data_IF_662001188753
#
_entry.id   IF_662001188753
#
_cell.length_a   1.000
_cell.length_b   1.000
_cell.length_c   1.000
_cell.angle_alpha   90.00
_cell.angle_beta   90.00
_cell.angle_gamma   90.00
#
_symmetry.space_group_name_H-M   'P 1'
#
loop_
_entity.id
_entity.type
_entity.pdbx_description
1 polymer ?
#
# COMPACT_ATOMS: atom_id res chain seq x y z
N UNK A 1 58.99 17.21 -30.84
CA UNK A 1 57.92 17.88 -29.56
C UNK A 1 56.41 17.11 -30.14
N UNK A 2 56.36 15.96 -29.43
CA UNK A 2 55.25 15.30 -29.69
C UNK A 2 54.94 14.51 -28.58
N UNK A 3 54.80 14.49 -27.23
CA UNK A 3 54.74 13.68 -26.24
C UNK A 3 53.52 14.57 -25.13
N UNK A 4 53.11 15.33 -25.38
CA UNK A 4 52.35 16.57 -23.91
C UNK A 4 50.81 16.22 -24.23
N UNK A 5 50.39 15.64 -25.30
CA UNK A 5 48.63 15.59 -25.46
C UNK A 5 47.63 14.62 -25.35
N UNK A 6 48.34 13.61 -24.58
CA UNK A 6 47.78 11.79 -24.47
C UNK A 6 47.23 12.09 -23.11
N UNK A 7 48.09 12.97 -22.11
CA UNK A 7 47.72 12.70 -20.55
C UNK A 7 46.49 13.30 -19.67
N UNK A 8 45.45 14.13 -20.94
CA UNK A 8 44.42 14.64 -20.85
C UNK A 8 43.25 14.36 -21.00
N UNK A 9 43.18 13.19 -22.22
CA UNK A 9 41.44 13.13 -21.96
C UNK A 9 41.69 11.64 -21.01
N UNK A 10 42.48 11.29 -20.78
CA UNK A 10 41.57 9.72 -20.11
C UNK A 10 41.69 10.53 -18.42
N UNK A 11 41.74 11.71 -17.45
CA UNK A 11 41.33 12.15 -16.24
C UNK A 11 40.03 12.64 -16.72
N UNK A 12 39.66 13.17 -17.72
CA UNK A 12 38.54 14.10 -17.73
C UNK A 12 37.00 12.93 -18.09
N UNK A 13 37.32 11.78 -18.66
CA UNK A 13 36.32 10.61 -18.93
C UNK A 13 36.14 9.96 -17.62
N UNK A 14 36.88 9.73 -16.42
CA UNK A 14 36.59 9.35 -15.24
C UNK A 14 35.59 10.18 -14.15
N UNK A 15 35.74 11.53 -14.78
CA UNK A 15 34.87 12.79 -13.73
C UNK A 15 33.34 12.32 -14.05
N UNK A 16 32.96 11.94 -15.44
CA UNK A 16 31.71 11.55 -16.35
C UNK A 16 31.15 10.56 -15.81
N UNK A 17 31.27 9.73 -15.02
CA UNK A 17 30.73 7.74 -14.50
C UNK A 17 30.83 8.11 -13.20
N UNK A 18 31.39 8.50 -12.22
CA UNK A 18 31.10 9.01 -10.94
C UNK A 18 29.64 10.12 -10.63
N UNK A 19 29.28 10.81 -11.30
CA UNK A 19 28.11 11.54 -11.35
C UNK A 19 26.58 10.57 -11.85
N UNK A 20 26.68 9.40 -12.39
CA UNK A 20 25.68 8.72 -12.80
C UNK A 20 24.84 7.83 -11.83
N UNK A 21 26.17 7.77 -10.81
CA UNK A 21 25.81 6.72 -9.69
C UNK A 21 25.36 6.99 -8.64
N UNK A 22 24.60 8.52 -8.56
CA UNK A 22 23.88 8.90 -7.51
C UNK A 22 22.19 9.12 -7.78
N UNK A 23 21.82 8.64 -8.96
CA UNK A 23 20.12 9.01 -8.90
C UNK A 23 19.58 7.61 -9.23
N UNK A 24 20.31 6.30 -7.98
CA UNK A 24 19.08 5.68 -7.75
C UNK A 24 18.43 5.84 -6.59
N UNK A 25 17.50 7.24 -7.13
CA UNK A 25 16.28 7.21 -6.05
C UNK A 25 15.64 6.06 -5.76
N UNK A 26 15.46 5.78 -4.43
CA UNK A 26 14.50 4.18 -3.86
C UNK A 26 13.07 4.69 -4.21
N UNK A 27 12.79 3.63 -5.50
CA UNK A 27 11.19 3.87 -6.05
C UNK A 27 10.60 3.89 -4.60
N UNK A 28 10.21 4.78 -4.54
CA UNK A 28 8.83 4.84 -3.31
C UNK A 28 8.39 3.62 -4.20
N UNK A 29 8.04 2.49 -2.73
CA UNK A 29 7.05 1.18 -3.44
C UNK A 29 5.16 1.89 -2.91
N UNK A 30 4.77 2.57 -3.89
CA UNK A 30 3.73 2.53 -3.93
C UNK A 30 3.03 1.87 -4.87
N UNK A 31 1.71 1.35 -4.51
CA UNK A 31 1.28 -0.18 -5.31
C UNK A 31 -0.26 0.57 -5.47
N UNK A 32 -0.89 0.54 -6.91
CA UNK A 32 -1.78 1.17 -7.63
C UNK A 32 -2.55 -0.19 -8.42
N UNK A 33 -3.76 0.03 -7.41
CA UNK A 33 -4.91 -1.44 -8.14
C UNK A 33 -6.27 -0.11 -8.54
N UNK A 34 -6.85 -0.95 -9.21
CA UNK A 34 -8.13 -0.15 -9.77
C UNK A 34 -9.71 -1.03 -9.64
N UNK A 35 -10.61 -1.13 -10.07
CA UNK A 35 -11.55 -1.37 -10.38
C UNK A 35 -12.07 -2.48 -11.35
N UNK A 36 -12.82 -3.45 -11.83
CA UNK A 36 -12.52 -4.12 -13.11
C UNK A 36 -13.39 -3.00 -14.12
N UNK A 37 -13.87 -1.99 -13.85
CA UNK A 37 -14.25 -0.78 -14.71
C UNK A 37 -13.04 0.32 -14.78
N UNK A 38 -12.05 0.38 -13.62
CA UNK A 38 -11.00 1.80 -13.93
C UNK A 38 -11.53 2.78 -13.21
N UNK A 39 -12.93 3.41 -12.61
CA UNK A 39 -13.30 3.88 -12.40
C UNK A 39 -12.71 4.67 -10.58
N UNK A 40 -12.73 3.35 -10.29
CA UNK A 40 -11.99 3.51 -8.52
C UNK A 40 -10.68 3.28 -8.70
N UNK A 41 -9.90 3.51 -8.27
CA UNK A 41 -8.50 3.50 -8.36
C UNK A 41 -7.39 3.86 -7.12
N UNK A 42 -7.00 2.84 -6.26
CA UNK A 42 -6.74 2.78 -4.51
C UNK A 42 -4.86 2.75 -5.17
N UNK A 43 -4.36 3.70 -4.32
CA UNK A 43 -2.99 3.96 -4.08
C UNK A 43 -2.66 3.79 -2.84
N UNK A 44 -1.64 2.76 -2.66
CA UNK A 44 -1.43 2.02 -1.04
C UNK A 44 0.08 1.84 -1.05
N UNK A 45 0.73 2.04 0.07
CA UNK A 45 2.18 2.01 0.20
C UNK A 45 2.80 2.63 1.52
N UNK A 46 3.78 2.91 2.04
CA UNK A 46 4.49 3.42 3.05
C UNK A 46 4.66 4.77 2.94
N UNK A 47 4.44 5.37 4.00
CA UNK A 47 5.01 6.96 4.10
C UNK A 47 6.05 7.07 5.68
N UNK A 48 7.04 6.93 5.73
CA UNK A 48 7.77 7.12 6.58
C UNK A 48 7.72 5.79 7.23
N UNK A 49 7.23 4.26 6.79
CA UNK A 49 7.17 3.12 7.25
C UNK A 49 5.67 3.10 8.08
N UNK A 50 5.00 4.01 8.27
CA UNK A 50 3.57 3.63 8.31
C UNK A 50 2.46 3.60 7.19
N UNK A 51 1.87 2.40 6.91
CA UNK A 51 0.94 2.19 5.85
C UNK A 51 -0.18 3.37 5.83
N UNK A 52 0.17 3.30 4.81
CA UNK A 52 -1.22 4.11 4.24
C UNK A 52 -2.13 3.96 2.65
N UNK A 53 -3.52 4.32 2.57
CA UNK A 53 -3.91 4.35 1.35
C UNK A 53 -4.61 5.82 0.99
N UNK A 54 -4.60 6.13 -0.38
CA UNK A 54 -5.50 7.15 -1.44
C UNK A 54 -6.95 6.38 -2.13
N UNK A 55 -7.66 6.88 -2.17
CA UNK A 55 -8.53 6.59 -3.08
C UNK A 55 -9.16 7.81 -3.68
N UNK A 56 -9.21 7.21 -5.32
CA UNK A 56 -9.62 7.95 -6.42
C UNK A 56 -11.25 6.92 -7.07
N UNK A 57 -12.34 8.36 -7.45
CA UNK A 57 -13.01 8.14 -8.11
C UNK A 57 -13.00 8.98 -9.26
N UNK A 58 -12.78 7.97 -10.29
CA UNK A 58 -12.66 9.00 -11.67
C UNK A 58 -10.78 9.78 -11.49
N UNK A 59 -10.77 10.59 -11.43
CA UNK A 59 -9.95 11.86 -11.15
C UNK A 59 -9.71 12.45 -9.89
N UNK A 60 -11.08 12.72 -9.24
CA UNK A 60 -11.25 13.46 -8.00
C UNK A 60 -10.98 12.02 -6.58
N UNK A 61 -10.18 13.17 -6.20
CA UNK A 61 -10.11 12.83 -4.70
C UNK A 61 -10.91 12.31 -3.48
N UNK A 62 -11.50 10.89 -2.92
CA UNK A 62 -12.32 10.79 -2.33
C UNK A 62 -11.82 10.31 -0.64
N UNK A 63 -10.71 9.74 -0.59
CA UNK A 63 -9.76 9.94 0.26
C UNK A 63 -8.43 10.28 0.30
N UNK A 64 -7.72 11.37 0.95
CA UNK A 64 -6.93 11.51 1.27
C UNK A 64 -5.51 10.85 1.83
N UNK A 65 -4.40 11.07 1.82
CA UNK A 65 -3.92 10.31 2.31
C UNK A 65 -4.42 9.80 4.20
N UNK A 66 -4.07 8.30 4.51
CA UNK A 66 -5.00 7.77 4.95
C UNK A 66 -4.40 6.10 5.74
N UNK A 67 -3.94 6.55 7.11
CA UNK A 67 -3.12 5.43 7.79
C UNK A 67 -3.83 4.12 8.27
N UNK A 68 -3.19 2.98 7.93
CA UNK A 68 -3.32 1.99 8.44
C UNK A 68 -2.32 1.69 10.04
N UNK A 69 -3.31 0.64 10.82
CA UNK A 69 -2.56 -0.10 11.90
C UNK A 69 -3.43 -0.07 13.02
N UNK A 70 -2.66 -0.59 14.00
CA UNK A 70 -2.77 -1.08 15.61
C UNK A 70 -1.85 -0.44 16.37
N UNK A 71 -2.57 -0.34 17.26
CA UNK A 71 -1.63 -0.11 19.20
C UNK A 71 -2.43 -1.05 19.68
N UNK A 72 -1.59 -2.00 20.15
CA UNK A 72 -1.15 -2.65 20.57
C UNK A 72 -0.73 -2.69 22.18
N UNK A 73 -0.77 -3.68 23.17
CA UNK A 73 -0.86 -3.75 24.85
C UNK A 73 1.16 -3.75 24.64
N UNK A 74 1.26 -4.51 23.94
CA UNK A 74 2.87 -4.69 23.56
C UNK A 74 3.92 -4.16 22.56
N UNK A 75 2.88 -3.10 22.03
CA UNK A 75 3.61 -2.32 21.45
C UNK A 75 3.03 -1.70 19.77
N UNK A 76 3.03 -1.26 19.30
CA UNK A 76 2.21 -0.59 18.18
C UNK A 76 2.51 -1.00 17.08
N UNK A 77 1.49 -1.82 16.07
CA UNK A 77 1.59 -2.40 15.03
C UNK A 77 1.08 -1.59 13.67
N UNK A 78 1.89 -0.02 13.82
CA UNK A 78 1.28 1.05 12.77
C UNK A 78 2.40 1.46 12.34
N UNK A 79 3.50 1.05 12.53
CA UNK A 79 4.87 1.71 11.73
C UNK A 79 5.99 0.67 12.29
N UNK A 80 7.14 1.43 11.39
CA UNK A 80 8.30 0.60 11.36
C UNK A 80 8.34 -0.18 10.00
N UNK A 81 7.39 -0.26 9.45
CA UNK A 81 7.28 -1.56 8.14
C UNK A 81 8.16 -0.82 7.21
N UNK A 82 8.34 -2.41 6.50
CA UNK A 82 8.80 -1.98 4.76
C UNK A 82 7.78 -3.49 4.50
N UNK A 83 7.74 -3.06 3.16
CA UNK A 83 6.55 -4.17 2.39
C UNK A 83 7.77 -5.08 1.74
N UNK A 84 7.33 -6.41 2.46
CA UNK A 84 8.20 -7.30 1.92
C UNK A 84 7.82 -8.22 0.49
N UNK A 85 6.29 -7.78 0.14
CA UNK A 85 5.68 -8.29 -1.25
C UNK A 85 4.45 -8.01 -0.85
N UNK A 86 3.98 -8.22 -2.47
CA UNK A 86 3.03 -7.88 -3.14
C UNK A 86 2.13 -8.75 -3.55
N UNK A 87 0.57 -9.73 -3.62
CA UNK A 87 0.19 -10.06 -4.19
C UNK A 87 -1.32 -9.68 -4.83
N UNK A 88 -1.35 -9.95 -6.48
CA UNK A 88 -2.66 -9.19 -6.69
C UNK A 88 -3.42 -10.73 -7.67
N UNK A 89 -4.90 -10.64 -6.99
CA UNK A 89 -5.95 -11.21 -8.09
C UNK A 89 -6.87 -10.73 -7.99
N UNK A 90 -7.82 -11.52 -9.02
CA UNK A 90 -9.27 -11.20 -9.56
C UNK A 90 -9.58 -12.18 -9.06
N UNK A 91 -11.37 -11.89 -8.76
CA UNK A 91 -12.26 -12.68 -8.52
C UNK A 91 -13.85 -11.49 -9.13
N UNK A 92 -13.75 -12.88 -10.20
CA UNK A 92 -15.48 -12.61 -10.82
C UNK A 92 -16.33 -13.78 -10.55
N UNK A 93 -16.96 -13.94 -10.29
CA UNK A 93 -18.00 -15.03 -10.03
C UNK A 93 -19.66 -14.77 -9.75
N UNK A 94 -20.63 -15.60 -9.74
CA UNK A 94 -21.78 -14.84 -9.48
C UNK A 94 -22.76 -16.35 -8.68
N UNK A 95 -22.83 -15.86 -7.06
CA UNK A 95 -23.57 -16.55 -6.19
C UNK A 95 -25.29 -16.72 -5.84
N UNK A 96 -26.23 -17.82 -5.81
CA UNK A 96 -27.57 -17.38 -5.46
C UNK A 96 -27.82 -17.46 -3.73
N UNK A 97 -28.18 -16.17 -3.25
CA UNK A 97 -28.73 -16.03 -2.08
C UNK A 97 -30.07 -17.56 -2.01
N UNK A 98 -29.94 -17.57 -0.61
CA UNK A 98 -31.26 -18.51 -0.35
C UNK A 98 -32.54 -17.48 -0.09
N UNK A 99 -32.11 -16.37 0.71
CA UNK A 99 -33.59 -15.49 0.48
C UNK A 99 -32.66 -13.76 0.64
N UNK A 100 -33.10 -12.77 -0.13
CA UNK A 100 -32.69 -11.27 0.08
C UNK A 100 -33.29 -10.33 -0.91
N UNK A 101 -32.56 -9.20 -1.16
CA UNK A 101 -33.27 -8.23 -2.25
C UNK A 101 -33.10 -8.99 -3.74
N UNK A 102 -31.68 -9.58 -3.80
CA UNK A 102 -31.98 -9.51 -5.01
C UNK A 102 -31.24 -11.70 -5.25
N UNK A 103 -31.90 -12.16 -6.27
CA UNK A 103 -31.70 -13.75 -6.59
C UNK A 103 -30.35 -13.98 -6.94
N UNK A 104 -29.51 -13.31 -7.54
CA UNK A 104 -27.86 -13.44 -7.81
C UNK A 104 -26.93 -12.62 -7.71
N UNK A 105 -26.22 -12.67 -7.21
CA UNK A 105 -25.21 -11.28 -6.79
C UNK A 105 -24.16 -11.82 -7.47
N UNK A 106 -23.60 -10.46 -8.20
CA UNK A 106 -22.15 -10.63 -8.66
C UNK A 106 -21.07 -10.36 -7.78
N UNK A 107 -20.42 -11.39 -7.90
CA UNK A 107 -18.90 -10.90 -6.67
C UNK A 107 -18.12 -11.00 -7.71
N UNK A 108 -17.35 -9.79 -8.07
CA UNK A 108 -16.30 -9.02 -9.24
C UNK A 108 -15.41 -8.23 -8.53
N UNK A 109 -13.98 -8.11 -8.18
CA UNK A 109 -13.33 -7.60 -7.87
C UNK A 109 -11.93 -7.28 -8.28
N UNK A 110 -10.94 -6.70 -7.82
CA UNK A 110 -9.47 -6.72 -7.78
C UNK A 110 -8.99 -6.68 -6.81
N UNK A 111 -7.94 -7.55 -6.09
CA UNK A 111 -7.36 -7.58 -5.12
C UNK A 111 -6.11 -7.27 -5.09
N UNK A 112 -5.61 -6.76 -4.30
CA UNK A 112 -4.01 -6.69 -3.56
C UNK A 112 -3.81 -6.79 -2.29
N UNK A 113 -3.13 -7.67 -2.23
CA UNK A 113 -2.51 -7.58 -0.62
C UNK A 113 -1.27 -7.18 -0.53
N UNK A 114 -0.89 -6.47 0.40
CA UNK A 114 0.18 -6.06 0.72
C UNK A 114 1.12 -6.48 2.36
N UNK A 115 2.01 -7.54 1.75
CA UNK A 115 2.86 -8.26 2.86
C UNK A 115 3.68 -7.14 3.60
N UNK A 116 3.34 -6.71 4.95
CA UNK A 116 4.18 -5.84 5.80
C UNK A 116 5.43 -6.60 6.98
N UNK A 117 6.42 -5.74 7.05
CA UNK A 117 7.48 -6.43 8.47
C UNK A 117 8.31 -5.24 9.08
N UNK A 118 7.59 -5.52 10.42
CA UNK A 118 8.37 -3.96 10.99
C UNK A 118 10.06 -4.70 10.77
N UNK A 119 10.62 -3.38 10.83
CA UNK A 119 11.95 -3.09 9.98
C UNK A 119 13.27 -3.40 11.98
N UNK A 120 13.06 -3.23 12.73
CA UNK A 120 13.70 -3.31 13.98
C UNK A 120 12.98 -4.24 14.70
N UNK A 121 13.27 -4.30 15.85
CA UNK A 121 12.29 -4.88 17.46
C UNK A 121 12.40 -6.58 16.98
N UNK A 122 11.07 -7.11 17.10
CA UNK A 122 10.44 -8.49 17.34
C UNK A 122 9.64 -9.04 15.43
N UNK A 123 10.17 -7.78 14.56
CA UNK A 123 10.06 -8.04 13.05
C UNK A 123 8.66 -8.27 12.96
N UNK A 124 7.51 -7.71 13.39
CA UNK A 124 6.39 -8.23 13.42
C UNK A 124 5.72 -8.17 11.82
N UNK A 125 5.08 -9.62 11.45
CA UNK A 125 4.32 -9.28 10.28
C UNK A 125 2.92 -8.81 10.32
N UNK A 126 2.49 -8.21 9.35
CA UNK A 126 1.13 -7.69 8.67
C UNK A 126 0.92 -7.56 7.34
N UNK A 127 -0.27 -8.42 7.25
CA UNK A 127 -0.89 -8.19 5.92
C UNK A 127 -2.39 -7.27 6.12
N UNK A 128 -2.26 -6.67 4.78
CA UNK A 128 -3.35 -5.57 4.37
C UNK A 128 -3.86 -5.88 2.99
N UNK A 129 -4.66 -6.66 2.76
CA UNK A 129 -5.89 -7.00 1.64
C UNK A 129 -6.70 -6.14 1.20
N UNK A 130 -6.58 -5.66 0.26
CA UNK A 130 -7.99 -4.59 -0.24
C UNK A 130 -8.66 -5.26 -1.47
N UNK A 131 -9.86 -4.92 -1.82
CA UNK A 131 -11.03 -5.41 -2.58
C UNK A 131 -11.51 -4.36 -2.91
N UNK A 132 -11.22 -4.27 -5.05
CA UNK A 132 -11.78 -3.13 -5.34
C UNK A 132 -12.81 -3.37 -6.36
N UNK A 133 -13.74 -2.94 -5.92
CA UNK A 133 -15.42 -2.90 -7.01
C UNK A 133 -15.56 -2.30 -7.66
N UNK A 134 -16.15 -2.17 -8.67
CA UNK A 134 -16.71 -0.95 -9.45
C UNK A 134 -17.53 0.50 -8.55
N UNK A 135 -18.17 -0.15 -7.48
CA UNK A 135 -18.80 0.74 -6.63
C UNK A 135 -18.04 0.98 -5.64
N UNK A 136 -17.34 0.50 -5.03
CA UNK A 136 -16.99 0.20 -3.51
C UNK A 136 -15.20 -0.16 -3.21
N UNK A 137 -14.56 -0.17 -2.29
CA UNK A 137 -13.61 -0.98 -1.81
C UNK A 137 -13.75 -1.45 -0.21
N UNK A 138 -13.30 -2.32 -0.33
CA UNK A 138 -12.71 -3.54 1.48
C UNK A 138 -11.94 -3.82 1.30
N UNK A 139 -11.42 -3.65 2.50
CA UNK A 139 -10.27 -3.68 3.35
C UNK A 139 -9.99 -4.40 4.67
N UNK A 140 -8.95 -5.43 4.70
CA UNK A 140 -9.07 -5.78 6.10
C UNK A 140 -7.58 -6.06 6.69
N UNK A 141 -6.93 -6.19 7.96
CA UNK A 141 -5.59 -6.67 8.37
C UNK A 141 -5.58 -8.21 8.19
N UNK A 142 -4.63 -8.78 8.69
CA UNK A 142 -4.19 -10.13 8.52
C UNK A 142 -3.20 -10.03 9.41
N UNK A 143 -3.25 -10.68 11.15
CA UNK A 143 -1.76 -10.62 11.38
C UNK A 143 -1.30 -12.03 11.57
N UNK A 144 -0.37 -12.95 10.50
CA UNK A 144 -0.55 -14.07 10.37
C UNK A 144 0.12 -15.19 11.41
N UNK A 145 0.08 -15.95 11.66
CA UNK A 145 0.67 -17.38 12.85
C UNK A 145 2.41 -16.53 12.80
N UNK A 146 2.76 -16.04 13.89
CA UNK A 146 4.31 -15.76 14.08
C UNK A 146 4.79 -15.94 15.23
N UNK A 147 6.05 -16.57 15.15
CA UNK A 147 6.83 -16.74 16.61
C UNK A 147 7.11 -15.95 17.90
N UNK A 148 6.59 -14.38 16.83
CA UNK A 148 7.15 -13.02 17.86
C UNK A 148 5.94 -12.69 18.52
N UNK A 149 4.70 -12.73 18.14
CA UNK A 149 3.24 -13.28 18.47
C UNK A 149 2.32 -14.08 18.46
N UNK A 150 2.15 -14.38 19.93
CA UNK A 150 1.12 -15.52 20.38
C UNK A 150 -0.36 -15.26 20.73
N UNK A 151 -0.38 -13.98 21.40
CA UNK A 151 -1.31 -13.02 21.86
C UNK A 151 -1.57 -11.96 21.57
N UNK A 152 -2.56 -11.46 20.79
CA UNK A 152 -2.57 -9.86 20.64
C UNK A 152 -3.83 -9.49 21.20
N UNK A 153 -3.80 -8.21 21.64
CA UNK A 153 -4.59 -7.51 22.64
C UNK A 153 -4.40 -6.34 21.81
N UNK A 154 -5.40 -5.75 21.49
CA UNK A 154 -5.49 -4.46 20.31
C UNK A 154 -6.31 -3.50 21.46
N UNK A 155 -5.96 -2.72 22.03
CA UNK A 155 -6.20 -1.10 22.17
C UNK A 155 -6.89 -0.39 21.63
N UNK A 156 -6.05 -0.10 20.42
CA UNK A 156 -6.61 0.91 19.39
C UNK A 156 -6.31 0.29 18.10
N UNK A 157 -7.38 0.87 17.03
CA UNK A 157 -7.74 0.50 15.33
C UNK A 157 -7.49 1.66 15.01
N UNK A 158 -6.04 2.15 14.52
CA UNK A 158 -5.69 3.82 13.97
C UNK A 158 -5.92 3.67 12.36
N UNK A 159 -6.98 3.08 11.51
CA UNK A 159 -7.28 3.23 10.74
C UNK A 159 -7.86 4.82 10.58
N UNK A 160 -7.62 5.12 9.07
CA UNK A 160 -8.23 6.16 8.84
C UNK A 160 -9.30 6.36 7.56
N UNK A 161 -10.15 7.22 7.68
CA UNK A 161 -10.74 7.81 6.60
C UNK A 161 -10.84 9.37 6.10
N UNK A 162 -9.38 9.66 5.83
CA UNK A 162 -9.20 11.52 5.70
C UNK A 162 -10.16 11.85 4.54
N UNK A 163 -11.27 12.36 4.34
CA UNK A 163 -12.26 12.75 3.44
C UNK A 163 -11.55 13.92 2.45
N UNK A 164 -11.58 13.97 1.15
CA UNK A 164 -10.65 14.82 0.80
C UNK A 164 -11.72 16.10 0.45
N UNK A 165 -12.78 16.61 1.09
CA UNK A 165 -13.63 17.23 0.87
C UNK A 165 -14.63 17.72 1.99
N UNK A 166 -14.63 18.77 2.33
CA UNK A 166 -15.91 18.79 3.51
C UNK A 166 -17.51 18.36 2.60
N UNK A 167 -17.47 17.48 3.46
CA UNK A 167 -19.03 16.54 2.62
C UNK A 167 -20.04 16.72 4.08
N UNK A 168 -21.35 16.88 3.14
CA UNK A 168 -23.01 16.93 4.05
C UNK A 168 -22.87 15.50 5.01
N UNK A 169 -23.03 15.31 5.92
CA UNK A 169 -22.90 14.20 6.23
C UNK A 169 -24.92 13.89 7.31
N UNK A 170 -24.79 12.80 7.95
CA UNK A 170 -26.18 11.88 7.85
C UNK A 170 -25.98 11.16 9.43
N UNK A 171 -25.33 12.03 10.27
CA UNK A 171 -25.42 11.21 11.51
C UNK A 171 -25.82 11.10 12.93
N UNK A 172 -26.17 10.24 13.95
CA UNK A 172 -26.57 9.87 15.09
C UNK A 172 -25.72 10.56 16.03
#
# INVERSE_FOLDING_TARGET
>A
MTKFYISTMKQRLLATLVIAAFYLLPLMAQEHISSPNGKIQLSVGLKSGRPYYELKYHDRNIFNTSFLGYKLSDGNLDSDFKIISCTRTTKDETWQQVWGEEEFVKNHYNELTIHLQQKKGLKRKLDIVFRIFDDGIGFRYIIPEQKTLNTIIINEEETQFALAHDAEAWSI
#
